data_IF_212387064839
#
_entry.id   IF_212387064839
#
_cell.length_a   1.000
_cell.length_b   1.000
_cell.length_c   1.000
_cell.angle_alpha   90.00
_cell.angle_beta   90.00
_cell.angle_gamma   90.00
#
_symmetry.space_group_name_H-M   'P 1'
#
loop_
_entity.id
_entity.type
_entity.pdbx_description
1 polymer ?
#
# COMPACT_ATOMS: atom_id res chain seq x y z
N UNK A 1 -6.40 23.36 -5.49
CA UNK A 1 -6.40 21.99 -4.96
C UNK A 1 -4.68 22.40 -4.69
N UNK A 2 -4.48 22.12 -3.03
CA UNK A 2 -3.89 22.70 -2.09
C UNK A 2 -2.59 21.84 -2.46
N UNK A 3 -1.31 22.36 -2.51
CA UNK A 3 -0.49 21.93 -3.85
C UNK A 3 0.59 20.34 -2.36
N UNK A 4 0.01 20.32 -1.27
CA UNK A 4 0.38 19.72 -0.84
C UNK A 4 0.28 17.95 -0.75
N UNK A 5 1.18 17.53 -1.38
CA UNK A 5 1.36 15.80 -1.54
C UNK A 5 0.97 14.88 -0.26
N UNK A 6 0.26 14.41 -0.28
CA UNK A 6 -0.16 13.02 0.98
C UNK A 6 -0.64 11.92 0.52
N UNK A 7 0.64 11.17 0.55
CA UNK A 7 0.90 10.10 0.05
C UNK A 7 -0.15 8.57 0.35
N UNK A 8 -0.07 9.11 1.55
CA UNK A 8 -1.74 8.17 2.21
C UNK A 8 -2.67 8.12 1.50
N UNK A 9 -3.22 8.98 0.75
CA UNK A 9 -4.30 9.69 0.56
C UNK A 9 -4.05 9.08 -1.38
N UNK A 10 -2.71 9.61 -1.95
CA UNK A 10 -2.80 9.41 -3.30
C UNK A 10 -2.72 7.92 -3.12
N UNK A 11 -1.77 7.09 -2.61
CA UNK A 11 -1.76 5.60 -2.66
C UNK A 11 -3.20 5.12 -2.99
N UNK A 12 -4.37 5.60 -1.23
CA UNK A 12 -5.70 5.21 -1.43
C UNK A 12 -6.71 5.19 -2.55
N UNK A 13 -5.98 6.34 -2.97
CA UNK A 13 -6.74 6.95 -4.38
C UNK A 13 -6.23 6.14 -5.63
N UNK A 14 -5.31 5.70 -5.75
CA UNK A 14 -5.03 4.40 -6.91
C UNK A 14 -5.54 3.21 -6.79
N UNK A 15 -5.29 3.09 -5.45
CA UNK A 15 -5.96 1.39 -4.96
C UNK A 15 -7.29 1.07 -5.55
N UNK A 16 -8.22 2.53 -5.37
CA UNK A 16 -9.67 2.43 -5.58
C UNK A 16 -9.71 2.74 -6.88
N UNK A 17 -8.94 3.35 -7.36
CA UNK A 17 -8.95 3.03 -9.05
C UNK A 17 -8.79 2.16 -9.95
N UNK A 18 -7.67 1.55 -9.38
CA UNK A 18 -7.32 0.00 -9.50
C UNK A 18 -8.97 -1.01 -9.42
N UNK A 19 -9.51 -0.99 -8.49
CA UNK A 19 -10.89 -1.92 -7.68
C UNK A 19 -11.95 -1.29 -8.87
N UNK A 20 -12.09 0.23 -9.16
CA UNK A 20 -12.69 0.47 -10.07
C UNK A 20 -12.93 0.22 -11.22
N UNK A 21 -11.74 -0.16 -11.66
CA UNK A 21 -11.19 -0.74 -13.28
C UNK A 21 -11.54 -2.45 -13.66
N UNK A 22 -12.07 -2.19 -12.33
CA UNK A 22 -11.35 -4.32 -12.00
C UNK A 22 -10.07 -4.70 -13.00
N UNK A 23 -9.34 -4.23 -12.72
CA UNK A 23 -7.96 -4.53 -13.29
C UNK A 23 -7.50 -5.93 -12.78
N UNK A 24 -7.54 -6.03 -11.26
CA UNK A 24 -7.17 -7.41 -10.68
C UNK A 24 -8.01 -7.90 -9.73
N UNK A 25 -7.81 -9.27 -9.29
CA UNK A 25 -8.82 -9.76 -7.97
C UNK A 25 -8.25 -8.85 -6.75
N UNK A 26 -9.94 -8.75 -6.05
CA UNK A 26 -9.65 -8.00 -4.36
C UNK A 26 -8.70 -8.20 -3.62
N UNK A 27 -7.91 -9.62 -3.94
CA UNK A 27 -6.88 -10.32 -3.18
C UNK A 27 -5.43 -9.79 -3.32
N UNK A 28 -5.63 -9.67 -4.81
CA UNK A 28 -4.37 -8.75 -5.75
C UNK A 28 -3.93 -7.60 -4.97
N UNK A 29 -4.60 -7.07 -4.22
CA UNK A 29 -4.21 -6.01 -3.64
C UNK A 29 -4.22 -5.60 -2.11
N UNK A 30 -3.65 -5.40 -1.04
CA UNK A 30 -3.62 -5.18 -0.02
C UNK A 30 -2.77 -3.58 0.59
N UNK A 31 -3.32 -2.75 1.29
CA UNK A 31 -2.71 -1.33 1.63
C UNK A 31 -3.01 -2.32 3.23
N UNK A 32 -1.87 -1.85 3.38
CA UNK A 32 -1.29 -1.25 5.02
C UNK A 32 -0.32 -0.16 5.33
N UNK A 33 -0.58 0.56 5.95
CA UNK A 33 -0.83 1.86 6.89
C UNK A 33 0.79 1.28 7.63
N UNK A 34 1.62 2.21 8.09
CA UNK A 34 2.45 2.61 9.33
C UNK A 34 2.16 3.39 9.45
N UNK A 35 1.45 4.21 11.10
CA UNK A 35 0.55 4.83 11.21
C UNK A 35 2.12 5.87 12.08
N UNK A 36 3.22 5.44 12.63
CA UNK A 36 4.10 5.77 13.21
C UNK A 36 5.26 5.53 12.00
N UNK A 37 5.34 5.16 11.39
CA UNK A 37 6.62 4.80 9.96
C UNK A 37 7.47 5.72 9.51
N UNK A 38 8.65 5.91 9.61
CA UNK A 38 9.63 7.11 8.56
C UNK A 38 9.90 6.52 7.08
N UNK A 39 10.45 7.41 6.14
CA UNK A 39 10.79 7.31 5.43
C UNK A 39 12.11 7.00 5.35
N UNK A 40 12.31 5.40 6.09
CA UNK A 40 13.92 4.72 6.07
C UNK A 40 13.59 3.47 5.87
N UNK A 41 15.05 3.23 5.77
CA UNK A 41 15.35 1.49 5.38
C UNK A 41 14.56 0.59 6.50
N UNK A 42 14.62 0.75 8.03
CA UNK A 42 14.40 0.51 9.29
C UNK A 42 13.04 0.28 8.90
N UNK A 43 12.09 1.27 8.89
CA UNK A 43 10.45 0.99 8.50
C UNK A 43 10.04 0.59 7.77
N UNK A 44 10.62 0.69 6.51
CA UNK A 44 10.58 0.07 4.97
C UNK A 44 10.43 -1.93 5.49
N UNK A 45 11.33 -1.87 6.03
CA UNK A 45 11.73 -3.55 6.41
C UNK A 45 10.91 -3.99 7.24
N UNK A 46 10.05 -3.88 7.89
CA UNK A 46 9.31 -4.22 8.79
C UNK A 46 8.02 -4.76 7.95
N UNK A 47 7.81 -3.84 6.69
CA UNK A 47 6.12 -4.68 5.62
C UNK A 47 6.96 -5.62 5.16
N UNK A 48 8.30 -6.12 4.69
CA UNK A 48 8.92 -7.33 3.74
C UNK A 48 8.16 -8.66 4.49
N UNK A 49 8.60 -9.36 5.75
CA UNK A 49 7.77 -10.21 6.17
C UNK A 49 5.97 -10.36 5.74
N UNK A 50 5.57 -9.28 6.08
CA UNK A 50 3.82 -9.15 5.44
C UNK A 50 3.97 -9.81 3.98
N UNK A 51 4.61 -8.46 3.25
CA UNK A 51 4.65 -8.88 2.18
C UNK A 51 4.68 -10.43 1.57
N UNK A 52 5.85 -11.16 2.12
CA UNK A 52 6.02 -12.27 1.56
C UNK A 52 4.90 -13.08 1.90
N UNK A 53 4.54 -12.93 3.10
CA UNK A 53 3.41 -14.44 3.49
C UNK A 53 2.11 -14.01 2.44
N UNK A 54 1.66 -12.70 2.16
CA UNK A 54 1.08 -12.31 0.90
C UNK A 54 0.90 -12.35 -0.25
N UNK A 55 2.12 -12.80 -0.61
CA UNK A 55 2.68 -12.43 -1.75
C UNK A 55 3.34 -14.06 -2.13
N UNK A 56 3.18 -15.17 -1.26
CA UNK A 56 3.95 -16.45 -1.29
C UNK A 56 3.78 -17.36 -0.22
N UNK A 57 3.11 -17.04 1.05
CA UNK A 57 2.77 -17.85 1.85
C UNK A 57 1.65 -18.86 1.98
N UNK A 58 0.85 -19.27 0.32
CA UNK A 58 0.42 -20.22 -0.06
C UNK A 58 0.85 -21.30 -0.12
#
# INVERSE_FOLDING_TARGET
KDSVIDVIDDTKDLISLIKRKNICAPEDIVYKESPDGKHDYTDWSKALPDFLIWAFGK
#
